data_IF_286309994064
#
_entry.id   IF_286309994064
#
_cell.length_a   1.000
_cell.length_b   1.000
_cell.length_c   1.000
_cell.angle_alpha   90.00
_cell.angle_beta   90.00
_cell.angle_gamma   90.00
#
_symmetry.space_group_name_H-M   'P 1'
#
loop_
_entity.id
_entity.type
_entity.pdbx_description
1 polymer ?
#
# COMPACT_ATOMS: atom_id res chain seq x y z
N UNK A 1 -10.06 5.48 -23.52
CA UNK A 1 -9.39 5.47 -22.36
C UNK A 1 -7.98 5.34 -22.04
N UNK A 2 -7.59 6.42 -22.27
CA UNK A 2 -6.12 6.52 -21.72
C UNK A 2 -6.26 6.79 -20.38
N UNK A 3 -6.15 4.95 -19.42
CA UNK A 3 -5.80 5.31 -18.28
C UNK A 3 -4.50 6.11 -17.39
N UNK A 4 -3.79 7.12 -17.63
CA UNK A 4 -2.63 7.44 -17.64
C UNK A 4 -1.61 7.09 -17.65
N UNK A 5 -0.46 8.11 -17.74
CA UNK A 5 0.85 7.46 -17.78
C UNK A 5 1.17 7.83 -16.36
N UNK A 6 1.98 6.79 -15.88
CA UNK A 6 2.82 7.23 -14.09
C UNK A 6 4.30 6.80 -14.10
N UNK A 7 4.95 8.15 -13.74
CA UNK A 7 6.04 8.14 -13.57
C UNK A 7 6.96 6.27 -12.92
N UNK A 8 6.26 6.12 -12.65
CA UNK A 8 6.19 4.33 -11.71
C UNK A 8 6.22 3.43 -12.81
N UNK A 9 5.95 3.46 -13.53
CA UNK A 9 5.40 1.99 -14.45
C UNK A 9 4.27 1.12 -13.75
N UNK A 10 3.63 1.73 -13.68
CA UNK A 10 2.36 0.80 -12.98
C UNK A 10 1.56 0.39 -13.67
N UNK A 11 0.92 -0.89 -14.22
CA UNK A 11 0.17 -1.14 -15.16
C UNK A 11 -1.92 -1.12 -14.92
N UNK A 12 -2.06 -0.18 -15.59
CA UNK A 12 -3.61 -0.07 -15.47
C UNK A 12 -4.47 -1.90 -14.65
N UNK A 13 -3.88 -2.65 -14.90
CA UNK A 13 -4.95 -3.83 -14.68
C UNK A 13 -4.45 -3.58 -12.96
N UNK A 14 -3.25 -3.08 -12.75
CA UNK A 14 -2.68 -3.23 -11.03
C UNK A 14 -3.66 -2.11 -10.41
N UNK A 15 -3.58 -1.00 -10.99
CA UNK A 15 -4.58 0.08 -10.48
C UNK A 15 -5.89 -0.32 -10.54
N UNK A 16 -6.57 -0.95 -11.54
CA UNK A 16 -7.64 -1.17 -11.97
C UNK A 16 -8.44 -1.86 -10.58
N UNK A 17 -7.52 -3.11 -10.74
CA UNK A 17 -7.67 -4.06 -9.23
C UNK A 17 -8.07 -3.31 -7.84
N UNK A 18 -7.12 -2.53 -7.53
CA UNK A 18 -6.82 -1.95 -6.68
C UNK A 18 -8.05 -0.66 -6.17
N UNK A 19 -8.17 -0.17 -6.87
CA UNK A 19 -9.47 0.53 -6.90
C UNK A 19 -10.77 0.10 -6.75
N UNK A 20 -10.89 -1.17 -7.64
CA UNK A 20 -11.78 -1.74 -7.21
C UNK A 20 -12.19 -2.63 -5.88
N UNK A 21 -10.88 -3.00 -5.06
CA UNK A 21 -10.81 -3.71 -3.81
C UNK A 21 -11.11 -2.66 -2.94
N UNK A 22 -10.21 -1.76 -3.16
CA UNK A 22 -10.26 0.16 -1.89
C UNK A 22 -12.22 0.16 -2.14
N UNK A 23 -12.81 0.62 -3.36
CA UNK A 23 -14.36 1.05 -3.59
C UNK A 23 -14.97 -0.04 -2.88
N UNK A 24 -14.95 -1.11 -3.11
CA UNK A 24 -15.58 -2.24 -3.05
C UNK A 24 -15.83 -2.39 -0.79
N UNK A 25 -14.57 -1.92 -0.46
CA UNK A 25 -14.53 -2.58 1.10
C UNK A 25 -14.97 -1.79 1.73
N UNK A 26 -15.84 -2.40 2.65
CA UNK A 26 -17.07 -2.09 3.43
C UNK A 26 -16.29 -1.33 5.21
N UNK A 27 -14.92 -0.72 5.14
CA UNK A 27 -14.86 0.24 5.88
C UNK A 27 -14.92 1.61 4.69
N UNK A 28 -14.90 1.75 3.99
CA UNK A 28 -14.27 3.04 3.22
C UNK A 28 -16.14 3.56 2.40
N UNK A 29 -16.01 4.73 2.88
CA UNK A 29 -16.80 5.49 2.41
C UNK A 29 -17.16 6.75 1.04
N UNK A 30 -15.86 7.20 0.93
CA UNK A 30 -15.93 8.34 0.16
C UNK A 30 -14.64 7.60 -0.87
N UNK A 31 -14.13 7.88 -2.12
CA UNK A 31 -13.07 7.66 -2.70
C UNK A 31 -12.99 8.72 -3.99
N UNK A 32 -11.54 8.77 -3.95
CA UNK A 32 -11.23 9.72 -4.53
C UNK A 32 -9.88 9.65 -5.41
N UNK A 33 -9.32 9.71 -7.03
CA UNK A 33 -8.11 9.27 -7.29
C UNK A 33 -7.67 9.81 -8.49
N UNK A 34 -6.15 10.65 -8.06
CA UNK A 34 -5.35 11.07 -8.85
C UNK A 34 -4.04 11.23 -9.14
N UNK A 35 -3.10 11.67 -9.85
CA UNK A 35 -2.00 10.97 -10.30
C UNK A 35 -1.66 9.42 -10.83
N UNK A 36 -3.09 8.76 -11.56
CA UNK A 36 -3.00 7.26 -11.59
C UNK A 36 -3.26 6.65 -10.56
N UNK A 37 -2.03 7.11 -9.69
CA UNK A 37 -1.65 5.61 -8.62
C UNK A 37 -1.82 6.44 -7.34
N UNK A 38 -2.00 7.27 -6.94
CA UNK A 38 -2.88 8.37 -5.80
C UNK A 38 -4.27 7.78 -5.59
N UNK A 39 -4.83 6.96 -4.61
CA UNK A 39 -5.92 7.18 -4.25
C UNK A 39 -6.27 7.57 -2.69
N UNK A 40 -7.67 8.40 -2.87
CA UNK A 40 -7.72 9.10 -1.17
C UNK A 40 -8.79 8.76 -0.76
N UNK A 41 -9.13 8.52 0.39
CA UNK A 41 -10.57 7.73 1.16
C UNK A 41 -11.02 8.21 1.79
N UNK A 42 -11.87 8.15 2.42
CA UNK A 42 -12.48 8.25 4.08
C UNK A 42 -13.00 6.83 4.36
N UNK A 43 -12.46 6.75 5.84
CA UNK A 43 -13.31 5.28 6.43
C UNK A 43 -14.18 5.38 7.59
N UNK A 44 -14.91 5.10 7.57
CA UNK A 44 -16.19 4.91 8.37
C UNK A 44 -16.02 5.80 9.87
N UNK A 45 -14.96 5.31 10.31
CA UNK A 45 -14.98 6.67 11.59
C UNK A 45 -14.29 8.07 11.55
N UNK A 46 -14.74 8.62 9.96
CA UNK A 46 -13.83 9.55 9.89
C UNK A 46 -12.77 10.04 9.45
N UNK A 47 -11.61 8.72 9.64
CA UNK A 47 -10.24 9.30 9.34
C UNK A 47 -10.34 8.82 8.15
N UNK A 48 -8.99 9.64 7.24
CA UNK A 48 -8.52 9.56 6.27
C UNK A 48 -7.54 8.64 5.86
N UNK A 49 -7.01 8.16 4.54
CA UNK A 49 -6.28 7.66 3.96
C UNK A 49 -5.80 7.70 2.52
N UNK A 50 -4.55 8.10 2.34
CA UNK A 50 -4.16 8.65 1.12
C UNK A 50 -2.87 7.68 0.63
N UNK A 51 -3.22 7.23 -0.42
CA UNK A 51 -2.83 5.24 -0.59
C UNK A 51 -2.18 5.69 -1.88
N UNK A 52 -0.62 5.39 -1.90
CA UNK A 52 0.06 4.93 -3.44
C UNK A 52 -0.14 3.05 -3.80
N UNK A 53 -0.16 3.34 -5.27
CA UNK A 53 -0.70 1.60 -6.02
C UNK A 53 0.98 1.68 -6.59
N UNK A 54 1.86 0.65 -5.73
CA UNK A 54 3.08 0.72 -6.62
C UNK A 54 2.82 -1.16 -7.03
N UNK A 55 3.87 -1.05 -8.35
CA UNK A 55 3.79 -2.53 -8.69
C UNK A 55 5.01 -3.20 -8.46
N UNK A 56 6.19 -3.33 -7.41
CA UNK A 56 7.28 -3.42 -7.41
C UNK A 56 7.75 -5.42 -6.91
N UNK A 57 7.77 -6.56 -7.01
CA UNK A 57 8.14 -7.25 -6.87
C UNK A 57 8.66 -7.08 -5.39
N UNK A 58 9.94 -6.24 -5.12
CA UNK A 58 9.81 -6.25 -4.11
C UNK A 58 10.69 -5.31 -3.37
N UNK A 59 9.47 -4.30 -2.62
CA UNK A 59 9.97 -2.73 -2.31
C UNK A 59 10.93 -2.99 -1.02
N UNK A 60 12.07 -1.93 -1.79
CA UNK A 60 13.13 -1.35 -0.84
C UNK A 60 13.32 -0.24 -0.14
N UNK A 61 13.94 0.02 0.84
CA UNK A 61 13.73 1.44 1.82
C UNK A 61 13.63 3.02 0.90
N UNK A 62 14.98 2.41 0.20
CA UNK A 62 14.99 3.67 -1.38
C UNK A 62 13.83 4.34 -2.00
N UNK A 63 13.13 3.25 -2.45
CA UNK A 63 11.81 3.44 -2.99
C UNK A 63 10.99 3.79 -2.29
N UNK A 64 10.70 3.45 -1.11
CA UNK A 64 10.25 4.87 0.35
C UNK A 64 10.47 5.45 0.21
N UNK A 65 11.86 6.30 0.42
CA UNK A 65 12.66 7.15 0.56
C UNK A 65 11.96 8.11 -0.87
N UNK A 66 11.87 7.98 -1.94
CA UNK A 66 11.46 8.27 -3.22
C UNK A 66 9.79 8.55 -3.24
N UNK A 67 8.93 8.29 -2.36
CA UNK A 67 7.42 7.84 -2.14
C UNK A 67 7.55 9.21 -1.44
N UNK A 68 8.00 9.01 -0.74
CA UNK A 68 7.96 10.41 0.29
C UNK A 68 8.11 11.64 -0.15
N UNK A 69 9.19 11.69 -0.99
CA UNK A 69 9.99 13.01 -1.28
C UNK A 69 8.86 13.45 -2.24
N UNK A 70 8.29 12.94 -3.36
CA UNK A 70 7.44 13.18 -4.51
C UNK A 70 5.79 13.14 -4.17
N UNK A 71 5.25 12.70 -2.98
CA UNK A 71 4.03 12.37 -2.29
C UNK A 71 4.35 12.24 -0.49
N UNK A 72 4.11 13.43 -0.04
CA UNK A 72 4.62 13.66 1.74
C UNK A 72 3.40 13.36 2.25
N UNK A 73 2.13 12.96 1.49
CA UNK A 73 0.93 12.59 2.29
C UNK A 73 0.68 11.47 2.37
N UNK A 74 1.23 10.50 1.35
CA UNK A 74 0.82 9.51 1.70
C UNK A 74 1.17 8.65 2.91
N UNK A 75 0.12 8.21 3.61
CA UNK A 75 0.43 7.29 5.01
C UNK A 75 -0.33 6.12 4.72
N UNK A 76 -0.24 5.53 3.18
CA UNK A 76 -0.74 3.58 3.09
C UNK A 76 0.04 3.34 1.44
N UNK A 77 0.55 2.24 1.64
CA UNK A 77 1.63 2.47 0.45
C UNK A 77 1.43 0.79 0.04
N UNK A 78 0.71 0.24 -1.31
CA UNK A 78 0.31 -0.74 -2.00
C UNK A 78 1.49 -1.32 -2.81
N UNK A 79 2.25 -2.61 -2.27
CA UNK A 79 3.47 -3.23 -3.48
C UNK A 79 2.72 -4.47 -3.87
N UNK A 80 2.36 -4.37 -5.28
CA UNK A 80 2.12 -5.35 -6.07
C UNK A 80 0.79 -6.41 -5.78
N UNK A 81 1.50 -7.82 -6.13
CA UNK A 81 -0.07 -8.44 -5.93
C UNK A 81 0.66 -9.55 -4.69
N UNK A 82 -0.48 -10.67 -3.79
CA UNK A 82 -0.05 -10.94 -3.04
C UNK A 82 1.38 -12.14 -3.23
N UNK A 83 1.65 -12.63 -4.22
CA UNK A 83 3.20 -13.07 -4.17
C UNK A 83 4.13 -11.37 -4.17
N UNK A 84 4.03 -10.09 -4.17
CA UNK A 84 4.93 -9.19 -3.69
C UNK A 84 5.26 -8.88 -2.15
N UNK A 85 6.35 -8.33 -1.77
CA UNK A 85 6.65 -8.07 -0.76
C UNK A 85 7.18 -6.88 -0.61
N UNK A 86 8.21 -6.50 0.77
CA UNK A 86 9.32 -5.43 1.00
C UNK A 86 10.14 -6.04 1.81
N UNK A 87 11.39 -5.36 1.88
CA UNK A 87 12.31 -5.13 2.57
C UNK A 87 12.35 -4.98 4.08
N UNK A 88 13.04 -5.35 5.00
CA UNK A 88 12.74 -5.07 6.47
C UNK A 88 13.02 -3.59 7.05
N UNK A 89 13.91 -3.51 5.99
CA UNK A 89 14.04 -1.93 6.18
C UNK A 89 12.85 -0.89 5.57
N UNK A 90 12.40 -1.41 4.75
CA UNK A 90 11.45 -0.69 4.03
C UNK A 90 9.93 -0.44 5.13
N UNK A 91 9.90 -1.35 5.67
CA UNK A 91 8.95 -2.09 6.79
C UNK A 91 9.31 -0.80 8.00
N UNK A 92 10.34 -0.96 8.91
CA UNK A 92 11.32 -0.17 10.01
C UNK A 92 10.80 1.19 9.23
N UNK A 93 11.30 1.52 8.44
CA UNK A 93 11.47 2.86 7.89
C UNK A 93 9.67 3.70 7.86
N UNK A 94 8.98 2.79 6.98
CA UNK A 94 7.00 3.09 7.29
C UNK A 94 6.88 2.98 8.41
N UNK A 95 6.96 2.09 9.51
CA UNK A 95 6.68 1.70 10.79
C UNK A 95 7.08 3.20 11.56
N UNK A 96 8.30 3.88 11.86
CA UNK A 96 8.81 4.87 12.01
C UNK A 96 8.25 6.49 11.71
N UNK A 97 7.03 6.27 10.72
CA UNK A 97 6.36 7.81 9.82
C UNK A 97 5.18 7.11 10.07
N UNK A 98 4.42 6.02 10.68
CA UNK A 98 3.03 5.51 11.11
C UNK A 98 2.27 5.63 9.51
N UNK A 99 3.07 4.79 8.66
CA UNK A 99 2.85 4.53 7.08
C UNK A 99 2.45 3.03 7.18
N UNK A 100 1.50 2.66 6.61
CA UNK A 100 0.98 1.38 6.29
C UNK A 100 1.81 0.61 5.16
N UNK A 101 2.32 -0.29 4.76
CA UNK A 101 3.05 -0.82 4.19
C UNK A 101 3.13 -2.65 4.10
N UNK A 102 2.38 -2.55 2.88
CA UNK A 102 1.38 -3.75 2.86
C UNK A 102 1.07 -4.49 0.79
N UNK A 103 1.85 -6.06 0.79
CA UNK A 103 1.19 -6.01 -0.32
C UNK A 103 -0.60 -6.48 -0.07
N UNK A 104 -1.08 -7.03 -1.28
CA UNK A 104 -2.49 -7.16 -1.71
C UNK A 104 -3.17 -8.09 -0.37
N UNK A 105 -2.52 -9.36 -0.18
CA UNK A 105 -2.57 -10.00 1.14
C UNK A 105 -3.66 -9.13 2.31
N UNK A 106 -2.62 -8.25 2.76
CA UNK A 106 -2.56 -7.51 4.06
C UNK A 106 -3.17 -6.12 4.05
N UNK A 107 -3.20 -5.70 2.52
CA UNK A 107 -4.01 -4.83 2.36
C UNK A 107 -5.21 -4.17 3.00
N UNK A 108 -6.20 -5.23 2.46
CA UNK A 108 -7.80 -4.91 3.02
C UNK A 108 -8.16 -5.09 4.43
N UNK A 109 -7.49 -6.25 5.06
CA UNK A 109 -7.20 -6.59 6.32
C UNK A 109 -6.47 -5.56 7.51
N UNK A 110 -5.92 -4.28 7.10
CA UNK A 110 -5.09 -3.80 7.59
C UNK A 110 -6.21 -2.02 7.55
N UNK A 111 -7.05 -2.14 6.61
CA UNK A 111 -7.92 -1.00 6.62
C UNK A 111 -9.26 -1.32 7.96
N UNK A 112 -9.47 -2.12 8.70
CA UNK A 112 -10.19 -2.51 9.66
C UNK A 112 -9.54 -1.61 10.80
N UNK A 113 -8.29 -1.05 10.70
CA UNK A 113 -7.56 -0.94 11.90
C UNK A 113 -7.40 0.50 12.27
N UNK A 114 -7.47 1.05 13.38
CA UNK A 114 -7.12 2.60 13.90
C UNK A 114 -6.14 2.64 13.19
N UNK A 115 -4.92 1.80 13.57
CA UNK A 115 -3.24 1.97 14.05
C UNK A 115 -2.69 1.47 12.73
N UNK A 116 -3.47 1.09 11.65
CA UNK A 116 -3.50 0.47 10.32
C UNK A 116 -1.98 0.30 10.48
N UNK A 117 -0.98 1.11 10.79
CA UNK A 117 0.56 0.88 10.07
C UNK A 117 1.39 -0.24 10.84
N UNK A 118 0.58 -0.83 12.24
CA UNK A 118 0.79 -1.55 13.03
C UNK A 118 0.41 -3.00 12.54
N UNK A 119 -0.51 -3.24 11.25
CA UNK A 119 -1.19 -3.92 11.12
C UNK A 119 -0.02 -5.39 10.26
N UNK A 120 -0.19 -6.26 10.60
CA UNK A 120 0.18 -7.79 10.13
C UNK A 120 -0.64 -8.72 9.99
N UNK A 121 -0.36 -9.77 9.11
CA UNK A 121 -0.97 -10.47 9.08
C UNK A 121 -0.73 -12.09 10.37
N UNK A 122 -1.48 -12.48 10.32
CA UNK A 122 -1.08 -13.57 11.64
C UNK A 122 -1.09 -15.27 11.11
N UNK A 123 -0.13 -15.94 11.65
CA UNK A 123 -0.41 -17.16 11.12
C UNK A 123 -1.33 -18.06 12.09
N UNK A 124 -1.50 -19.12 11.55
CA UNK A 124 -3.17 -20.11 12.56
C UNK A 124 -2.57 -20.05 14.32
N UNK A 125 -1.55 -19.87 14.59
CA UNK A 125 -0.51 -19.64 15.82
C UNK A 125 -0.97 -18.51 16.41
N UNK A 126 -1.40 -17.41 16.04
CA UNK A 126 -1.12 -15.88 15.87
C UNK A 126 0.13 -15.18 16.07
N UNK A 127 1.09 -15.72 15.10
CA UNK A 127 2.57 -15.04 15.28
C UNK A 127 2.19 -13.94 13.97
N UNK A 128 3.25 -13.09 14.23
CA UNK A 128 3.26 -11.97 12.69
C UNK A 128 3.45 -12.31 11.69
N UNK A 129 2.94 -12.57 10.55
CA UNK A 129 3.80 -13.09 9.09
C UNK A 129 3.81 -11.69 8.53
N UNK A 130 5.18 -11.66 7.44
CA UNK A 130 5.39 -10.15 6.73
C UNK A 130 5.73 -10.66 5.52
N UNK A 131 5.43 -10.60 4.52
CA UNK A 131 5.77 -10.63 3.07
C UNK A 131 7.32 -10.50 2.82
N UNK A 132 8.11 -10.22 3.64
CA UNK A 132 10.13 -10.28 3.39
C UNK A 132 10.37 -10.92 2.58
N UNK A 133 11.05 -9.82 1.70
CA UNK A 133 11.52 -10.24 0.45
C UNK A 133 13.26 -9.66 0.39
N UNK A 134 14.34 -10.59 0.16
CA UNK A 134 15.26 -9.68 -0.48
C UNK A 134 15.35 -9.00 -1.35
N UNK A 135 15.87 -7.67 -1.26
CA UNK A 135 16.09 -7.09 -2.68
C UNK A 135 16.81 -7.34 -3.34
N UNK A 136 15.68 -7.98 -4.86
CA UNK A 136 17.11 -8.55 -6.05
C UNK A 136 18.10 -7.17 -6.12
N UNK A 137 19.49 -7.93 -6.52
CA UNK A 137 20.59 -6.80 -7.64
C UNK A 137 20.08 -6.58 -8.42
N UNK A 138 20.06 -4.91 -8.86
CA UNK A 138 19.66 -4.67 -10.27
C UNK A 138 21.07 -4.43 -11.17
#
# INVERSE_FOLDING_TARGET
MSNGSNSWGVSFSRIAWLESAIQTHGNVIRYSRHDDIIMEFERKDGSSITLICLDEYTLGEAAVHRVLQEFPDINYISVGGNWNGYTIEAKQLCLSKNIGLFNSSELTGALWKNEFWLYHQKDDKGNPVYPYKKQQPV
#
